data_IF_178293048864
#
_entry.id   IF_178293048864
#
_cell.length_a   1.000
_cell.length_b   1.000
_cell.length_c   1.000
_cell.angle_alpha   90.00
_cell.angle_beta   90.00
_cell.angle_gamma   90.00
#
_symmetry.space_group_name_H-M   'P 1'
#
loop_
_entity.id
_entity.type
_entity.pdbx_description
1 polymer ?
#
# COMPACT_ATOMS: atom_id res chain seq x y z
N UNK A 1 -5.77 -25.28 2.70
CA UNK A 1 -5.83 -24.53 3.81
C UNK A 1 -6.95 -24.24 4.09
N UNK A 2 -7.56 -24.58 5.29
CA UNK A 2 -9.12 -24.21 6.26
C UNK A 2 -8.35 -23.11 7.36
N UNK A 3 -8.42 -21.73 6.42
CA UNK A 3 -8.62 -20.92 7.45
C UNK A 3 -9.77 -21.01 8.30
N UNK A 4 -9.34 -20.82 10.06
CA UNK A 4 -10.23 -20.84 11.08
C UNK A 4 -10.22 -19.30 11.56
N UNK A 5 -11.23 -18.62 10.98
CA UNK A 5 -11.41 -16.86 11.52
C UNK A 5 -12.24 -17.14 12.77
N UNK A 6 -11.53 -16.81 13.81
CA UNK A 6 -12.04 -16.90 15.04
C UNK A 6 -13.43 -15.98 15.29
N UNK A 7 -14.55 -16.27 15.79
CA UNK A 7 -15.99 -15.62 15.85
C UNK A 7 -15.29 -14.37 16.19
N UNK A 8 -14.55 -13.71 16.62
CA UNK A 8 -14.53 -12.47 17.35
C UNK A 8 -13.46 -11.80 17.05
N UNK A 9 -12.37 -12.32 16.10
CA UNK A 9 -11.31 -11.49 15.23
C UNK A 9 -11.38 -12.08 13.54
N UNK A 10 -12.07 -10.69 13.15
CA UNK A 10 -12.42 -10.73 11.53
C UNK A 10 -11.19 -10.16 10.92
N UNK A 11 -9.86 -10.15 11.71
CA UNK A 11 -8.79 -8.77 10.83
C UNK A 11 -7.72 -10.14 10.19
N UNK A 12 -7.64 -9.69 9.19
CA UNK A 12 -6.26 -10.17 8.54
C UNK A 12 -4.60 -9.11 8.86
N UNK A 13 -3.53 -10.39 9.20
CA UNK A 13 -2.78 -9.31 9.35
C UNK A 13 -1.67 -9.48 8.08
N UNK A 14 -1.20 -8.80 7.41
CA UNK A 14 -0.59 -9.20 6.11
C UNK A 14 0.66 -8.89 5.71
N UNK A 15 1.73 -9.61 4.88
CA UNK A 15 2.71 -9.19 4.19
C UNK A 15 3.23 -9.96 3.09
N UNK A 16 4.42 -9.56 2.63
CA UNK A 16 4.81 -10.22 1.39
C UNK A 16 6.22 -11.15 2.42
N UNK A 17 6.60 -12.06 1.60
CA UNK A 17 8.20 -12.60 1.47
C UNK A 17 9.06 -12.13 0.37
N UNK A 18 8.88 -12.09 -0.67
CA UNK A 18 9.45 -11.59 -1.81
C UNK A 18 10.38 -10.48 -1.74
N UNK A 19 11.06 -9.97 -2.64
CA UNK A 19 12.10 -9.31 -2.13
C UNK A 19 12.56 -8.70 -3.61
N UNK A 20 13.11 -7.50 -3.74
CA UNK A 20 13.70 -7.09 -5.42
C UNK A 20 15.33 -7.31 -5.42
N UNK A 21 15.74 -8.04 -4.43
CA UNK A 21 17.34 -7.93 -4.54
C UNK A 21 17.63 -8.73 -5.99
N UNK A 22 18.78 -8.02 -6.24
CA UNK A 22 19.29 -8.60 -7.45
C UNK A 22 20.26 -9.95 -7.58
N UNK A 23 20.75 -10.12 -6.36
CA UNK A 23 21.79 -11.23 -6.27
C UNK A 23 21.15 -12.29 -5.08
N UNK A 24 21.50 -13.78 -5.31
CA UNK A 24 21.30 -14.83 -4.76
C UNK A 24 22.10 -14.82 -3.21
N UNK A 25 22.17 -15.00 -1.81
CA UNK A 25 22.48 -15.38 -1.11
C UNK A 25 22.41 -14.26 0.23
N UNK A 26 23.70 -14.84 1.47
CA UNK A 26 23.41 -14.07 2.52
C UNK A 26 23.76 -12.49 2.30
N UNK A 27 23.09 -11.55 3.09
CA UNK A 27 23.74 -10.22 3.26
C UNK A 27 24.16 -10.10 4.10
N UNK A 28 24.86 -9.46 4.19
CA UNK A 28 25.43 -8.87 5.79
C UNK A 28 24.74 -7.07 6.23
N UNK A 29 24.50 -7.42 7.33
CA UNK A 29 23.20 -5.92 8.08
C UNK A 29 24.16 -5.56 8.82
N UNK A 30 23.95 -4.33 8.93
CA UNK A 30 24.59 -3.34 9.74
C UNK A 30 23.48 -2.62 10.79
N UNK A 31 24.13 -2.13 11.62
CA UNK A 31 23.17 -1.46 12.90
C UNK A 31 24.01 -0.54 13.32
N UNK A 32 23.88 0.77 13.42
CA UNK A 32 24.07 2.05 13.97
C UNK A 32 23.27 2.04 15.22
N UNK A 33 24.31 2.05 16.78
CA UNK A 33 23.65 2.05 17.73
C UNK A 33 23.35 3.69 17.90
N UNK A 34 24.50 4.60 17.66
CA UNK A 34 23.92 5.84 17.55
C UNK A 34 21.92 6.95 17.10
N UNK A 35 22.50 5.94 15.79
CA UNK A 35 20.89 6.66 15.14
C UNK A 35 19.54 5.03 15.13
N UNK A 36 19.87 4.03 16.26
CA UNK A 36 19.30 3.12 16.24
C UNK A 36 18.44 2.47 14.45
N UNK A 37 19.66 2.67 13.96
CA UNK A 37 19.46 1.99 12.02
C UNK A 37 19.73 0.81 11.77
N UNK A 38 18.68 0.10 11.28
CA UNK A 38 19.52 -1.13 10.45
C UNK A 38 20.04 -1.04 9.00
N UNK A 39 20.97 -1.02 8.04
CA UNK A 39 21.00 -0.93 6.61
C UNK A 39 22.08 -1.85 6.30
N UNK A 40 22.50 -1.29 4.90
CA UNK A 40 23.53 -2.46 4.21
C UNK A 40 23.99 -1.18 3.74
N UNK A 41 25.23 -1.62 3.46
CA UNK A 41 26.40 -1.24 2.63
C UNK A 41 27.04 -1.22 1.10
N UNK A 42 26.54 -1.95 0.95
CA UNK A 42 26.55 -2.40 -0.90
C UNK A 42 25.23 -2.37 -1.21
N UNK A 43 25.58 -2.34 -2.82
CA UNK A 43 24.81 -2.12 -4.17
C UNK A 43 23.42 -2.61 -4.00
N UNK A 44 22.91 -3.68 -2.96
CA UNK A 44 21.23 -3.78 -3.07
C UNK A 44 20.96 -3.33 -2.09
N UNK A 45 19.62 -3.84 -2.16
CA UNK A 45 18.28 -3.29 -0.92
C UNK A 45 18.76 -4.25 0.64
N UNK A 46 17.91 -3.77 1.78
CA UNK A 46 18.42 -4.58 2.89
C UNK A 46 16.98 -5.49 2.96
N UNK A 47 15.73 -5.21 2.08
CA UNK A 47 14.50 -6.24 2.22
C UNK A 47 13.98 -6.21 3.43
N UNK A 48 13.92 -4.45 4.04
CA UNK A 48 12.79 -4.14 4.75
C UNK A 48 11.30 -4.20 4.59
N UNK A 49 11.03 -3.71 3.17
CA UNK A 49 9.98 -4.27 2.42
C UNK A 49 10.55 -5.76 2.27
N UNK A 50 9.37 -6.58 2.44
CA UNK A 50 8.76 -7.08 3.09
C UNK A 50 8.86 -7.65 4.55
N UNK A 51 10.71 -7.44 4.83
CA UNK A 51 10.80 -8.91 6.04
C UNK A 51 10.59 -8.16 7.30
N UNK A 52 10.16 -6.18 7.31
CA UNK A 52 9.67 -6.15 8.37
C UNK A 52 8.16 -6.29 8.59
N UNK A 53 7.95 -6.29 8.11
CA UNK A 53 6.30 -7.25 7.81
C UNK A 53 6.00 -8.54 8.45
N UNK A 54 6.80 -9.38 7.64
CA UNK A 54 6.89 -10.58 8.08
C UNK A 54 7.37 -10.61 9.59
N UNK A 55 8.45 -10.21 10.18
CA UNK A 55 9.31 -9.78 11.39
C UNK A 55 7.85 -9.57 12.67
N UNK A 56 7.16 -8.31 11.88
CA UNK A 56 5.86 -8.03 13.21
C UNK A 56 4.97 -9.39 13.48
N UNK A 57 4.53 -9.97 11.97
CA UNK A 57 3.48 -10.88 12.13
C UNK A 57 3.87 -12.08 12.74
N UNK A 58 5.15 -12.78 13.01
CA UNK A 58 5.63 -13.52 13.56
C UNK A 58 5.58 -13.17 15.31
N UNK A 59 6.18 -11.80 15.43
CA UNK A 59 6.07 -11.70 16.94
C UNK A 59 4.73 -11.58 16.84
N UNK A 60 3.80 -10.96 16.65
CA UNK A 60 2.40 -11.19 16.74
C UNK A 60 1.94 -12.48 17.22
N UNK A 61 2.07 -13.46 16.15
CA UNK A 61 1.92 -15.07 16.19
C UNK A 61 2.55 -15.32 17.44
N UNK A 62 3.57 -15.10 17.92
CA UNK A 62 4.59 -15.61 19.11
C UNK A 62 3.98 -15.08 20.58
N UNK A 63 3.33 -13.55 20.45
CA UNK A 63 2.78 -13.56 21.72
C UNK A 63 0.98 -13.84 21.74
N UNK A 64 0.61 -14.56 20.60
CA UNK A 64 -0.49 -15.41 20.59
C UNK A 64 -1.68 -14.34 20.53
N UNK A 65 -1.36 -12.97 19.57
CA UNK A 65 -2.37 -11.75 19.35
C UNK A 65 -3.19 -12.47 18.37
N UNK A 66 -4.64 -12.91 18.07
CA UNK A 66 -5.46 -13.35 17.42
C UNK A 66 -5.66 -13.06 16.07
N UNK A 67 -5.84 -13.53 15.25
CA UNK A 67 -6.26 -13.16 14.05
C UNK A 67 -5.74 -14.24 12.62
N UNK A 68 -5.72 -13.38 11.61
CA UNK A 68 -5.74 -14.37 10.15
C UNK A 68 -4.60 -13.70 9.67
N UNK A 69 -3.18 -14.70 9.90
CA UNK A 69 -2.14 -14.68 9.16
C UNK A 69 -1.71 -14.40 7.77
N UNK A 70 -1.17 -14.02 7.11
CA UNK A 70 -1.35 -13.97 5.55
C UNK A 70 -0.26 -13.64 5.60
N UNK A 71 0.77 -14.60 4.47
CA UNK A 71 2.01 -13.65 4.11
C UNK A 71 2.23 -14.19 2.88
N UNK A 72 1.85 -13.14 1.95
CA UNK A 72 2.09 -13.62 0.39
C UNK A 72 3.21 -13.99 -0.15
N UNK A 73 2.74 -13.95 -1.85
CA UNK A 73 4.33 -14.01 -2.46
C UNK A 73 3.85 -13.71 -3.78
N UNK A 74 5.08 -12.71 -4.37
CA UNK A 74 5.16 -12.10 -6.42
C UNK A 74 3.94 -10.67 -5.77
N UNK A 75 4.29 -10.21 -4.39
CA UNK A 75 3.38 -8.79 -4.24
C UNK A 75 4.63 -7.73 -4.79
N UNK A 76 6.26 -7.97 -4.75
CA UNK A 76 6.81 -7.35 -6.10
C UNK A 76 6.36 -7.24 -7.70
N UNK A 77 6.18 -8.64 -7.57
CA UNK A 77 5.87 -8.57 -9.26
C UNK A 77 4.54 -8.51 -9.61
N UNK A 78 3.22 -7.42 -8.99
CA UNK A 78 2.14 -7.33 -8.83
C UNK A 78 0.61 -8.27 -7.96
N UNK A 79 1.66 -8.46 -6.85
CA UNK A 79 0.35 -9.13 -5.93
C UNK A 79 -0.38 -10.32 -6.45
N UNK A 80 0.75 -11.26 -6.92
CA UNK A 80 -0.25 -12.62 -7.51
C UNK A 80 -0.35 -13.63 -6.28
N UNK A 81 0.04 -13.42 -5.35
CA UNK A 81 -0.69 -14.32 -4.57
C UNK A 81 -1.77 -13.71 -4.11
N UNK A 82 -1.83 -12.89 -3.56
CA UNK A 82 -3.26 -11.69 -3.03
C UNK A 82 -4.47 -11.85 -3.91
N UNK A 83 -4.20 -11.98 -5.48
CA UNK A 83 -5.47 -12.02 -6.38
C UNK A 83 -5.31 -13.00 -6.29
N UNK A 84 -4.99 -13.92 -6.19
CA UNK A 84 -5.08 -15.64 -6.80
C UNK A 84 -5.82 -16.11 -5.24
N UNK A 85 -6.23 -15.42 -3.84
CA UNK A 85 -6.53 -15.76 -2.85
C UNK A 85 -8.23 -15.00 -3.05
N UNK A 86 -8.33 -13.66 -3.95
CA UNK A 86 -9.22 -12.97 -4.38
C UNK A 86 -10.05 -13.62 -5.08
N UNK A 87 -9.63 -13.81 -6.03
CA UNK A 87 -10.27 -15.02 -7.47
C UNK A 87 -10.61 -16.35 -6.71
N UNK A 88 -9.88 -16.92 -5.82
CA UNK A 88 -10.45 -17.99 -5.69
C UNK A 88 -11.84 -18.01 -4.24
N UNK A 89 -11.96 -16.52 -3.98
CA UNK A 89 -12.96 -16.46 -3.05
C UNK A 89 -13.42 -17.22 -1.61
N UNK A 90 -12.31 -17.62 -1.08
CA UNK A 90 -12.53 -19.00 -0.11
C UNK A 90 -13.57 -18.70 1.26
N UNK A 91 -14.26 -19.22 1.59
CA UNK A 91 -15.49 -18.97 2.20
C UNK A 91 -15.39 -18.32 2.94
N UNK A 92 -13.82 -18.26 3.97
CA UNK A 92 -13.97 -17.58 5.11
C UNK A 92 -13.56 -15.93 4.71
N UNK A 93 -13.02 -15.55 3.88
CA UNK A 93 -13.43 -14.12 3.65
C UNK A 93 -14.27 -13.41 3.69
N UNK A 94 -15.69 -14.11 3.69
CA UNK A 94 -17.11 -13.48 4.23
C UNK A 94 -16.87 -12.78 5.31
N UNK A 95 -16.54 -13.42 5.96
CA UNK A 95 -16.38 -13.44 7.81
C UNK A 95 -15.41 -12.41 8.46
N UNK A 96 -14.74 -11.73 7.27
CA UNK A 96 -13.29 -10.81 7.34
C UNK A 96 -14.22 -9.16 7.27
N UNK A 97 -13.63 -8.04 8.23
CA UNK A 97 -13.91 -6.88 8.38
C UNK A 97 -12.74 -6.28 8.23
N UNK A 98 -11.29 -6.67 8.06
CA UNK A 98 -10.71 -5.84 8.02
C UNK A 98 -8.71 -6.74 7.68
N UNK A 99 -8.44 -5.64 6.37
CA UNK A 99 -7.12 -6.20 6.46
C UNK A 99 -5.77 -5.39 6.55
N UNK A 100 -4.83 -5.37 7.43
CA UNK A 100 -4.08 -4.54 7.70
C UNK A 100 -2.67 -5.28 7.30
N UNK A 101 -2.25 -4.50 5.88
CA UNK A 101 -0.98 -4.77 5.69
C UNK A 101 0.70 -3.49 6.53
N UNK A 102 1.28 -4.71 6.41
CA UNK A 102 2.75 -4.54 7.18
C UNK A 102 3.61 -3.70 6.36
N UNK A 103 2.77 -3.05 5.58
CA UNK A 103 4.29 -2.83 4.24
C UNK A 103 4.58 -1.00 3.91
N UNK A 104 4.46 -0.16 4.67
CA UNK A 104 4.33 1.07 4.46
C UNK A 104 5.46 2.11 4.63
N UNK A 105 6.41 2.34 3.89
CA UNK A 105 7.16 3.13 4.77
C UNK A 105 6.99 4.58 5.84
N UNK A 106 7.71 5.03 6.42
CA UNK A 106 8.05 5.85 7.34
C UNK A 106 7.47 5.35 8.38
N UNK A 107 6.68 6.62 9.73
CA UNK A 107 6.28 6.12 10.79
C UNK A 107 5.23 7.01 11.32
N UNK A 108 4.37 7.19 10.43
CA UNK A 108 2.87 8.13 10.57
C UNK A 108 1.99 7.79 9.55
N UNK A 109 1.83 7.09 9.02
CA UNK A 109 0.57 6.72 8.21
C UNK A 109 -0.37 5.51 8.31
N UNK A 110 -1.53 5.95 8.25
CA UNK A 110 -2.54 5.04 8.28
C UNK A 110 -3.31 4.98 6.66
N UNK A 111 -2.75 4.30 5.85
CA UNK A 111 -3.72 4.55 4.57
C UNK A 111 -4.89 4.31 4.62
N UNK A 112 -5.97 5.60 3.72
CA UNK A 112 -7.05 5.68 3.74
C UNK A 112 -7.49 5.39 2.21
N UNK A 113 -6.16 5.27 1.46
CA UNK A 113 -6.76 5.32 -0.27
C UNK A 113 -5.46 4.98 -0.89
N UNK A 114 -5.60 3.95 -1.75
CA UNK A 114 -5.15 3.08 -2.21
C UNK A 114 -4.98 3.34 -3.59
N UNK A 115 -4.24 3.49 -4.64
CA UNK A 115 -4.45 3.63 -6.52
C UNK A 115 -5.74 5.29 -5.99
N UNK A 116 -5.56 5.84 -5.74
CA UNK A 116 -6.69 6.82 -5.58
C UNK A 116 -7.96 6.48 -5.44
N UNK A 117 -8.37 5.41 -4.94
CA UNK A 117 -9.57 4.70 -4.59
C UNK A 117 -9.62 4.00 -2.85
N UNK A 118 -11.00 4.79 -2.05
CA UNK A 118 -10.77 4.71 -0.63
C UNK A 118 -10.72 3.15 -0.46
N UNK A 119 -10.18 2.41 0.15
CA UNK A 119 -10.09 1.32 0.71
C UNK A 119 -9.56 1.25 2.06
N UNK A 120 -10.14 2.11 3.09
CA UNK A 120 -9.68 2.08 4.41
C UNK A 120 -10.63 3.55 4.53
N UNK A 121 -11.88 3.48 5.39
CA UNK A 121 -12.70 4.57 6.72
C UNK A 121 -11.92 5.53 7.16
N UNK A 122 -12.13 7.07 7.55
CA UNK A 122 -11.75 7.44 8.68
C UNK A 122 -11.82 7.09 9.54
N UNK A 123 -12.81 6.34 10.26
CA UNK A 123 -13.60 6.06 11.44
C UNK A 123 -12.55 4.36 11.34
N UNK A 124 -12.40 3.58 10.60
CA UNK A 124 -11.65 2.64 10.73
C UNK A 124 -10.47 3.12 10.96
N UNK A 125 -9.41 4.02 10.70
CA UNK A 125 -8.13 4.80 10.77
C UNK A 125 -7.93 5.13 12.11
N UNK A 126 -9.19 6.08 12.73
CA UNK A 126 -8.72 6.57 14.06
C UNK A 126 -9.04 5.44 15.09
N UNK A 127 -9.54 4.75 14.71
CA UNK A 127 -10.21 3.27 15.57
C UNK A 127 -8.78 2.82 15.29
N UNK A 128 -8.29 2.64 14.62
CA UNK A 128 -6.81 2.12 14.56
C UNK A 128 -5.71 2.84 15.88
N UNK A 129 -5.33 3.72 15.10
CA UNK A 129 -4.88 4.58 15.92
C UNK A 129 -5.20 5.07 17.18
N UNK A 130 -6.36 4.65 17.67
CA UNK A 130 -6.70 4.76 19.28
C UNK A 130 -6.56 3.79 20.04
N UNK A 131 -6.25 2.53 19.32
CA UNK A 131 -5.69 0.89 20.05
C UNK A 131 -4.56 1.08 19.95
N UNK A 132 -3.28 1.34 18.94
CA UNK A 132 -1.91 1.33 18.83
C UNK A 132 -1.16 2.51 19.72
N UNK A 133 -1.85 3.93 19.70
CA UNK A 133 -1.29 4.89 20.28
C UNK A 133 0.19 5.26 19.77
N UNK A 134 0.29 5.10 18.49
CA UNK A 134 1.46 4.94 17.97
C UNK A 134 1.36 6.87 17.27
N UNK A 135 0.49 7.51 17.37
CA UNK A 135 0.76 8.87 16.45
C UNK A 135 1.05 9.10 15.23
N UNK A 136 -0.13 8.05 14.57
CA UNK A 136 0.02 7.71 13.09
C UNK A 136 -1.45 8.55 12.61
N UNK A 137 -1.75 8.76 11.37
CA UNK A 137 -2.37 9.72 10.75
C UNK A 137 -3.24 8.91 9.18
N UNK A 138 -4.38 9.40 9.30
CA UNK A 138 -4.68 8.72 7.98
C UNK A 138 -4.32 9.46 6.75
N UNK A 139 -3.84 8.64 5.92
CA UNK A 139 -3.10 9.23 4.78
C UNK A 139 -3.85 8.71 3.47
N UNK A 140 -3.98 9.96 2.43
CA UNK A 140 -4.81 9.00 1.54
C UNK A 140 -3.84 8.98 0.04
N UNK A 141 -2.05 8.99 0.27
CA UNK A 141 -1.12 9.17 -0.74
C UNK A 141 -0.49 7.27 -0.65
N UNK A 142 -1.35 6.34 -0.94
CA UNK A 142 -1.39 5.38 -0.60
C UNK A 142 -1.15 4.90 -1.93
N UNK A 143 -0.41 3.87 -2.16
CA UNK A 143 0.09 3.47 -3.36
C UNK A 143 -0.67 1.58 -3.44
N UNK A 144 -0.50 0.96 -4.14
CA UNK A 144 -0.98 -0.55 -4.44
C UNK A 144 0.03 -1.17 -3.24
N UNK A 145 -0.61 -2.24 -2.57
CA UNK A 145 -0.28 -3.30 -1.79
C UNK A 145 -0.85 -4.44 -1.76
N UNK A 146 -0.55 -5.28 -1.45
CA UNK A 146 -1.55 -6.55 -1.23
C UNK A 146 -3.04 -6.13 -0.68
N UNK A 147 -3.35 -5.59 0.59
CA UNK A 147 -4.59 -5.20 0.69
C UNK A 147 -5.34 -4.94 -0.18
N UNK A 148 -4.76 -4.06 -1.10
CA UNK A 148 -5.61 -3.13 -2.08
C UNK A 148 -6.93 -4.29 -2.95
N UNK A 149 -6.33 -5.85 -3.47
CA UNK A 149 -7.05 -6.43 -3.64
C UNK A 149 -8.37 -7.04 -3.22
N UNK A 150 -7.88 -6.82 -2.25
CA UNK A 150 -9.58 -7.34 -1.16
C UNK A 150 -10.54 -6.45 -0.96
N UNK A 151 -10.44 -4.73 -1.36
CA UNK A 151 -10.91 -3.75 -1.24
C UNK A 151 -12.68 -3.94 -1.63
N UNK A 152 -12.48 -4.79 -2.99
CA UNK A 152 -13.68 -4.73 -3.72
C UNK A 152 -14.78 -6.22 -2.48
N UNK A 153 -14.22 -6.63 -1.26
CA UNK A 153 -14.48 -7.82 -0.75
C UNK A 153 -14.68 -7.49 0.82
N UNK A 154 -13.33 -7.31 1.27
CA UNK A 154 -13.64 -6.74 2.95
C UNK A 154 -13.74 -5.01 3.01
N UNK A 155 -14.88 -4.68 4.03
CA UNK A 155 -15.09 -3.32 4.46
C UNK A 155 -13.65 -2.35 4.41
N UNK A 156 -12.67 -2.63 5.25
CA UNK A 156 -10.95 -2.05 5.44
C UNK A 156 -9.77 -2.77 5.10
N UNK A 157 -9.57 -1.65 3.79
CA UNK A 157 -8.26 -2.48 3.48
C UNK A 157 -7.20 -1.08 4.15
N UNK A 158 -6.19 -1.22 4.15
CA UNK A 158 -5.23 -0.69 4.73
C UNK A 158 -3.76 -0.75 5.12
N UNK A 159 -2.68 0.10 5.18
CA UNK A 159 -1.46 -0.16 5.21
C UNK A 159 -0.84 0.68 5.84
N UNK A 160 -0.28 0.29 7.17
CA UNK A 160 0.46 1.27 8.17
C UNK A 160 2.11 1.20 7.98
N UNK A 161 2.37 2.60 8.23
CA UNK A 161 3.95 2.43 8.51
C UNK A 161 4.48 2.07 9.24
N UNK A 162 5.71 1.09 8.99
CA UNK A 162 6.84 0.04 9.90
C UNK A 162 7.67 0.68 9.87
N UNK A 163 8.54 1.84 9.12
CA UNK A 163 9.97 2.37 9.80
C UNK A 163 11.00 1.85 9.04
N UNK A 164 10.65 1.46 7.46
CA UNK A 164 11.14 1.55 6.94
C UNK A 164 11.46 2.75 5.76
N UNK A 165 12.74 2.85 4.98
CA UNK A 165 12.73 4.20 4.11
C UNK A 165 13.39 3.40 2.85
N UNK A 166 13.11 4.25 1.99
CA UNK A 166 14.16 3.98 0.48
C UNK A 166 14.03 2.64 0.28
N UNK A 167 13.24 1.93 0.16
CA UNK A 167 12.54 0.83 -0.29
C UNK A 167 13.50 0.80 -1.79
N UNK A 168 13.45 -0.66 -2.01
CA UNK A 168 14.09 -0.97 -3.28
C UNK A 168 15.28 -0.15 -3.93
N UNK A 169 16.23 0.28 -2.98
CA UNK A 169 17.48 1.07 -2.99
C UNK A 169 18.62 0.35 -2.42
N UNK A 170 19.65 0.63 -2.83
CA UNK A 170 20.79 0.55 -1.84
C UNK A 170 21.03 1.38 -0.63
N UNK A 171 20.04 2.00 -0.68
CA UNK A 171 20.01 3.26 0.88
C UNK A 171 18.55 2.42 1.64
N UNK A 172 18.45 1.69 1.39
CA UNK A 172 17.14 0.86 2.23
C UNK A 172 17.83 0.97 3.59
N UNK A 173 17.28 1.68 4.71
CA UNK A 173 17.21 1.41 6.09
C UNK A 173 15.49 1.10 6.98
N UNK A 174 16.35 0.75 8.23
CA UNK A 174 14.84 0.74 9.06
C UNK A 174 15.54 1.33 10.24
N UNK A 175 14.42 1.90 10.34
CA UNK A 175 14.07 1.99 12.04
C UNK A 175 14.34 1.44 13.12
N UNK A 176 14.70 1.25 13.81
CA UNK A 176 14.65 0.10 14.82
C UNK A 176 13.74 0.17 16.20
N UNK A 177 13.96 1.37 16.58
CA UNK A 177 13.23 1.78 17.91
C UNK A 177 11.88 1.77 17.67
N UNK A 178 11.55 2.33 16.17
CA UNK A 178 9.80 2.40 15.80
C UNK A 178 9.70 0.97 15.86
N UNK A 179 10.44 0.42 15.07
CA UNK A 179 9.70 -1.35 14.62
C UNK A 179 9.18 -2.40 15.93
N UNK A 180 10.01 -2.36 17.14
CA UNK A 180 10.17 -2.01 18.31
C UNK A 180 8.56 -2.09 18.89
N UNK A 181 8.48 -0.27 18.71
CA UNK A 181 7.75 0.37 20.00
C UNK A 181 6.22 0.12 18.67
N UNK A 182 6.05 0.10 17.58
CA UNK A 182 4.94 -0.70 16.83
C UNK A 182 4.70 -2.30 17.23
N UNK A 183 5.78 -3.19 17.53
CA UNK A 183 5.31 -4.52 17.67
C UNK A 183 4.79 -4.73 19.13
N UNK A 184 5.09 -3.84 20.07
CA UNK A 184 4.80 -3.51 21.49
C UNK A 184 3.17 -3.35 21.25
N UNK A 185 3.39 -1.95 20.59
CA UNK A 185 1.61 -1.78 20.54
C UNK A 185 0.44 -2.70 19.55
N UNK A 186 1.21 -3.25 18.59
CA UNK A 186 0.05 -4.33 18.16
C UNK A 186 0.06 -5.51 19.20
N UNK A 187 0.92 -5.90 19.77
CA UNK A 187 0.95 -6.99 20.93
C UNK A 187 -0.30 -6.39 21.77
N UNK A 188 -0.01 -5.44 22.48
CA UNK A 188 -1.04 -4.89 23.63
C UNK A 188 -2.00 -4.37 23.18
N UNK A 189 -2.68 -3.80 21.80
CA UNK A 189 -3.78 -3.59 21.43
C UNK A 189 -4.95 -4.35 21.78
N UNK A 190 -6.02 -3.51 22.06
CA UNK A 190 -7.21 -4.31 22.13
C UNK A 190 -8.11 -4.17 20.89
N UNK A 191 -7.50 -5.21 20.07
CA UNK A 191 -8.76 -5.94 18.66
C UNK A 191 -9.82 -5.92 18.61
N UNK A 192 -10.43 -6.10 20.05
CA UNK A 192 -12.11 -6.07 19.72
C UNK A 192 -12.46 -5.05 19.85
N UNK A 193 -12.23 -3.89 19.73
CA UNK A 193 -12.62 -2.65 19.53
C UNK A 193 -12.98 -2.21 18.04
N UNK A 194 -12.06 -2.84 17.07
CA UNK A 194 -12.02 -2.38 15.60
C UNK A 194 -12.85 -3.12 15.07
N UNK A 195 -14.00 -2.32 13.97
CA UNK A 195 -15.03 -2.82 13.18
C UNK A 195 -14.75 -2.44 11.80
N UNK A 196 -15.33 -2.98 10.78
CA UNK A 196 -15.58 -2.19 9.52
C UNK A 196 -16.59 -1.47 9.48
N UNK A 197 -16.77 -0.15 8.49
CA UNK A 197 -17.15 0.60 8.25
C UNK A 197 -17.79 1.32 7.27
N UNK A 198 -17.13 0.69 6.35
CA UNK A 198 -17.52 0.72 4.66
C UNK A 198 -18.16 -0.32 3.93
N UNK A 199 -18.74 0.32 3.32
CA UNK A 199 -19.39 -0.73 2.13
C UNK A 199 -18.43 -0.86 1.43
N UNK A 200 -18.09 -2.60 0.89
CA UNK A 200 -17.02 -2.85 -0.17
C UNK A 200 -17.95 -2.74 -1.53
N UNK A 201 -18.97 -2.94 -1.66
CA UNK A 201 -19.30 -2.46 -2.90
C UNK A 201 -19.50 -1.33 -3.45
N UNK A 202 -19.17 -0.20 -2.68
CA UNK A 202 -19.39 1.40 -2.58
C UNK A 202 -18.11 2.12 -3.07
N UNK A 203 -18.18 2.41 -4.58
CA UNK A 203 -16.27 2.50 -4.96
C UNK A 203 -16.28 4.28 -4.92
N UNK A 204 -15.55 4.56 -3.87
CA UNK A 204 -15.20 5.89 -3.96
C UNK A 204 -13.67 6.36 -3.99
N UNK A 205 -13.66 7.38 -5.05
CA UNK A 205 -12.26 7.78 -5.23
C UNK A 205 -11.89 9.15 -4.55
N UNK A 206 -10.96 8.91 -3.88
CA UNK A 206 -10.10 10.67 -3.47
C UNK A 206 -10.51 11.74 -4.41
N UNK A 207 -11.19 12.80 -3.68
CA UNK A 207 -11.88 13.78 -4.00
C UNK A 207 -11.48 15.28 -3.90
N UNK A 208 -10.20 15.26 -5.02
CA UNK A 208 -9.13 15.88 -4.49
C UNK A 208 -10.03 17.18 -4.78
N UNK A 209 -10.51 18.12 -3.59
CA UNK A 209 -10.63 19.26 -3.50
C UNK A 209 -11.71 19.81 -4.60
N UNK A 210 -12.89 19.66 -4.29
CA UNK A 210 -14.25 20.33 -4.63
C UNK A 210 -15.15 20.52 -3.14
N UNK A 211 -14.36 21.50 -2.48
CA UNK A 211 -15.52 21.84 -0.88
C UNK A 211 -16.90 22.45 -2.27
N UNK A 212 -17.74 21.84 -1.89
CA UNK A 212 -19.37 21.94 -1.83
C UNK A 212 -20.16 21.23 -1.49
N UNK A 213 -20.46 20.50 -0.25
CA UNK A 213 -21.85 20.17 0.03
C UNK A 213 -22.83 19.12 -0.72
N UNK A 214 -22.80 17.82 -0.06
CA UNK A 214 -23.71 17.19 -0.10
C UNK A 214 -24.67 17.24 -0.67
N UNK A 215 -24.62 16.10 -1.98
CA UNK A 215 -25.85 15.41 -2.61
C UNK A 215 -25.69 14.22 -3.18
N UNK A 216 -26.19 13.38 -2.80
CA UNK A 216 -26.10 12.23 -3.56
C UNK A 216 -27.16 12.49 -4.37
N UNK A 217 -26.28 12.39 -6.36
CA UNK A 217 -27.55 12.01 -7.27
C UNK A 217 -26.32 11.96 -8.64
N UNK A 218 -26.57 10.35 -8.97
CA UNK A 218 -26.40 10.07 -10.57
C UNK A 218 -26.13 11.42 -11.69
N UNK A 219 -25.22 10.84 -12.09
CA UNK A 219 -24.38 11.71 -13.34
C UNK A 219 -23.26 11.26 -13.81
N UNK A 220 -23.73 10.98 -15.38
CA UNK A 220 -22.43 10.78 -16.30
C UNK A 220 -21.41 11.57 -15.93
N UNK A 221 -19.89 11.03 -15.28
CA UNK A 221 -19.01 11.92 -15.35
C UNK A 221 -18.21 12.29 -16.50
N UNK A 222 -18.26 13.88 -16.73
CA UNK A 222 -17.56 14.77 -18.04
C UNK A 222 -16.39 15.02 -16.56
N UNK A 223 -15.36 14.49 -16.57
CA UNK A 223 -14.43 15.03 -16.75
C UNK A 223 -13.97 15.68 -16.93
N UNK A 224 -12.98 16.82 -16.16
CA UNK A 224 -12.42 18.57 -16.61
C UNK A 224 -11.10 18.52 -16.30
N UNK A 225 -10.30 19.02 -17.57
CA UNK A 225 -8.67 18.82 -17.06
C UNK A 225 -8.51 19.94 -16.32
N UNK A 226 -7.24 19.43 -15.62
CA UNK A 226 -6.83 19.91 -14.74
C UNK A 226 -6.24 22.13 -15.14
N UNK A 227 -6.15 21.76 -16.30
CA UNK A 227 -5.43 23.03 -17.53
C UNK A 227 -7.18 24.02 -17.52
N UNK A 228 -8.48 23.29 -17.70
CA UNK A 228 -9.79 23.98 -17.81
C UNK A 228 -10.28 24.71 -16.47
N UNK A 229 -9.16 24.93 -15.71
CA UNK A 229 -9.87 25.67 -14.58
C UNK A 229 -9.24 27.01 -14.75
N UNK A 230 -10.25 27.50 -14.92
CA UNK A 230 -9.67 28.99 -15.26
C UNK A 230 -9.05 29.59 -13.71
N UNK A 231 -7.83 30.17 -13.86
CA UNK A 231 -6.96 30.78 -12.34
C UNK A 231 -6.04 30.20 -11.99
N UNK A 232 -5.26 29.12 -12.16
CA UNK A 232 -4.17 28.30 -11.54
C UNK A 232 -2.74 29.06 -11.86
N UNK A 233 -2.68 29.79 -10.63
CA UNK A 233 -0.83 30.60 -10.85
C UNK A 233 0.08 30.35 -10.62
N UNK A 234 -0.05 28.64 -10.23
CA UNK A 234 1.61 27.76 -9.84
C UNK A 234 1.89 26.68 -10.21
N UNK A 235 0.01 26.28 -10.75
CA UNK A 235 -0.05 24.44 -11.35
C UNK A 235 0.33 24.15 -12.85
N UNK A 236 0.51 25.83 -13.31
CA UNK A 236 1.19 25.72 -14.69
C UNK A 236 2.69 26.04 -14.65
N UNK A 237 3.15 25.99 -13.92
CA UNK A 237 4.92 26.44 -13.68
C UNK A 237 5.38 25.25 -13.78
N UNK A 238 6.42 24.92 -14.80
CA UNK A 238 7.05 24.14 -15.60
C UNK A 238 8.47 23.46 -13.92
N UNK A 239 8.76 24.34 -13.92
CA UNK A 239 10.01 24.52 -12.61
C UNK A 239 9.94 23.86 -11.54
N UNK A 240 8.37 24.44 -11.19
CA UNK A 240 7.85 24.35 -10.09
C UNK A 240 7.34 22.47 -9.91
N UNK A 241 6.71 22.18 -10.61
CA UNK A 241 6.11 20.57 -11.31
C UNK A 241 8.12 19.36 -11.09
N UNK A 242 8.70 20.12 -12.00
CA UNK A 242 9.89 19.50 -11.91
C UNK A 242 10.69 19.33 -10.93
N UNK A 243 10.28 20.22 -10.10
CA UNK A 243 10.96 20.07 -9.10
C UNK A 243 10.22 19.18 -7.66
N UNK A 244 8.55 19.50 -7.88
CA UNK A 244 7.60 18.78 -7.17
C UNK A 244 7.70 17.31 -6.96
N UNK A 245 7.76 16.71 -8.54
CA UNK A 245 7.86 15.16 -9.16
C UNK A 245 8.95 15.08 -9.72
N UNK A 246 9.64 14.28 -8.37
CA UNK A 246 11.11 13.79 -8.62
C UNK A 246 10.99 12.44 -9.89
N UNK A 247 10.06 11.93 -10.53
CA UNK A 247 10.13 10.71 -11.48
C UNK A 247 8.89 10.46 -11.97
N UNK A 248 9.00 9.90 -13.46
CA UNK A 248 8.15 9.69 -14.46
C UNK A 248 7.21 9.11 -13.82
N UNK A 249 6.89 8.25 -12.98
CA UNK A 249 5.97 7.25 -12.12
C UNK A 249 4.97 8.74 -11.24
N UNK A 250 5.77 9.41 -10.51
CA UNK A 250 5.18 10.30 -9.84
C UNK A 250 4.36 11.76 -10.92
N UNK A 251 5.02 11.77 -11.56
CA UNK A 251 3.93 12.33 -12.72
C UNK A 251 2.60 12.08 -13.22
N UNK A 252 3.03 10.89 -13.52
CA UNK A 252 1.99 9.48 -13.98
C UNK A 252 0.99 9.58 -12.96
N UNK A 253 1.25 9.04 -11.93
CA UNK A 253 0.15 9.52 -10.71
C UNK A 253 -0.45 11.01 -10.14
N UNK A 254 -0.05 11.72 -10.43
CA UNK A 254 -0.16 13.26 -10.48
C UNK A 254 -1.26 13.36 -11.55
N UNK A 255 -0.68 13.00 -13.19
CA UNK A 255 -2.00 13.88 -14.21
C UNK A 255 -2.53 12.46 -14.90
N UNK A 256 -3.12 10.99 -14.02
CA UNK A 256 -3.10 10.34 -15.32
C UNK A 256 -4.31 10.40 -16.43
N UNK A 257 -4.63 11.58 -16.64
CA UNK A 257 -5.61 11.68 -17.77
C UNK A 257 -4.82 12.52 -18.61
N UNK A 258 -4.08 13.51 -17.78
CA UNK A 258 -3.26 14.40 -19.49
C UNK A 258 -2.37 13.24 -19.42
N UNK A 259 -1.94 12.60 -18.82
CA UNK A 259 -0.52 11.30 -19.47
C UNK A 259 -1.39 10.40 -20.00
N UNK A 260 -3.02 9.87 -20.46
CA UNK A 260 -4.09 9.23 -20.97
C UNK A 260 -3.70 9.52 -22.16
N UNK A 261 -4.26 11.38 -22.76
CA UNK A 261 -4.69 11.78 -23.40
C UNK A 261 -3.48 11.87 -24.28
N UNK A 262 -2.08 12.37 -23.84
CA UNK A 262 -1.06 12.44 -24.81
C UNK A 262 -0.51 10.97 -24.98
N UNK A 263 -0.58 9.61 -24.30
CA UNK A 263 -0.72 8.45 -24.85
C UNK A 263 -1.76 8.13 -25.90
N UNK A 264 -2.88 8.56 -26.01
CA UNK A 264 -3.64 8.18 -26.96
C UNK A 264 -3.11 9.28 -28.38
N UNK A 265 -3.04 10.66 -27.80
CA UNK A 265 -2.68 11.43 -28.86
C UNK A 265 -0.92 10.73 -30.08
N UNK A 266 -0.10 10.10 -28.91
CA UNK A 266 0.93 9.41 -29.28
C UNK A 266 0.59 8.18 -30.09
N UNK A 267 -0.40 7.77 -30.16
CA UNK A 267 -1.09 6.48 -30.90
C UNK A 267 -1.17 5.41 -29.72
N UNK A 268 -1.06 5.52 -28.90
CA UNK A 268 -1.82 4.38 -27.95
C UNK A 268 -3.20 4.40 -27.91
N UNK A 269 -3.74 2.86 -27.98
CA UNK A 269 -5.18 2.70 -27.00
C UNK A 269 -5.06 1.64 -26.07
N UNK A 270 -5.74 1.61 -25.31
CA UNK A 270 -5.84 0.90 -24.30
C UNK A 270 -5.62 -0.53 -24.03
N UNK A 271 -5.57 -1.04 -25.85
CA UNK A 271 -5.09 -2.71 -25.66
C UNK A 271 -3.71 -2.77 -25.86
N UNK A 272 -3.44 -1.64 -26.73
CA UNK A 272 -1.54 -1.48 -27.45
C UNK A 272 -0.79 -1.52 -26.04
N UNK A 273 -1.74 0.18 -25.19
CA UNK A 273 -0.43 0.32 -23.59
C UNK A 273 -0.68 -0.83 -23.00
N UNK A 274 -1.86 -1.77 -22.91
CA UNK A 274 -1.68 -2.71 -21.77
C UNK A 274 -0.58 -3.98 -22.52
N UNK A 275 -1.03 -4.45 -23.52
CA UNK A 275 -0.34 -5.29 -24.28
C UNK A 275 2.00 -4.33 -24.25
N UNK A 276 1.85 -3.61 -24.27
CA UNK A 276 3.18 -3.50 -24.19
C UNK A 276 3.72 -3.28 -22.80
N UNK A 277 2.73 -3.22 -21.22
CA UNK A 277 3.13 -3.04 -20.37
C UNK A 277 2.97 -4.96 -19.80
N UNK A 278 2.51 -5.69 -20.33
CA UNK A 278 2.40 -6.61 -20.40
C UNK A 278 3.59 -7.79 -20.86
N UNK A 279 4.16 -6.69 -22.27
CA UNK A 279 5.36 -7.47 -22.84
C UNK A 279 7.19 -6.69 -22.08
N UNK A 280 6.66 -5.76 -21.61
CA UNK A 280 7.65 -4.98 -20.58
C UNK A 280 8.03 -5.83 -19.37
N UNK A 281 7.24 -6.40 -18.88
CA UNK A 281 7.07 -7.32 -17.37
C UNK A 281 7.17 -8.73 -18.37
N UNK A 282 6.89 -8.99 -19.05
CA UNK A 282 7.78 -10.03 -20.00
C UNK A 282 9.39 -10.03 -20.06
N UNK A 283 9.74 -8.92 -20.59
CA UNK A 283 11.05 -8.55 -20.85
C UNK A 283 12.12 -8.83 -19.40
N UNK A 284 11.06 -8.29 -18.81
CA UNK A 284 11.91 -8.16 -17.50
C UNK A 284 11.98 -9.49 -17.15
N UNK A 285 10.92 -10.73 -16.91
CA UNK A 285 11.26 -11.71 -16.76
C UNK A 285 12.14 -13.20 -17.94
N UNK A 286 12.34 -12.70 -18.69
CA UNK A 286 12.96 -13.42 -19.67
C UNK A 286 14.83 -12.80 -19.58
N UNK A 287 15.11 -11.68 -19.10
CA UNK A 287 15.81 -11.32 -19.28
C UNK A 287 17.16 -11.44 -17.59
N UNK A 288 15.95 -11.89 -16.44
CA UNK A 288 16.06 -12.60 -15.78
C UNK A 288 16.74 -13.80 -15.43
N UNK A 289 16.25 -14.39 -16.23
CA UNK A 289 16.50 -16.40 -16.16
C UNK A 289 17.54 -16.47 -17.15
N UNK A 290 18.32 -15.37 -18.00
CA UNK A 290 19.59 -15.91 -18.06
C UNK A 290 20.62 -15.35 -17.44
#
# INVERSE_FOLDING_TARGET
FRGVIHPTNKIIFMAHHDTVHRTDGMQKVFYDTASDVAYVDHNECLGADCTTGVFLILEMIRYKVPGLYIIHTGEECGGIGSSEIVRGKPKWLNDVEACISFDRYGTNSIITHQMGQRTCSESFANDLESILKMNLKSDSGGVYTDSYEYCGLVSECTNISVGYYNQHTSKESQDMNFIMKLRDALINADWSKIRGYRDPTVIEYDDWGYDSGWTSKNKKSNYVSKFDRAGATDDDNYDYLCSKYSSLERVVEAFPYEVSQILQEYGYDKEGLIKDILNHHSWMSETWYR
#
